data_IF_351778116757
#
_entry.id   IF_351778116757
#
_cell.length_a   1.000
_cell.length_b   1.000
_cell.length_c   1.000
_cell.angle_alpha   90.00
_cell.angle_beta   90.00
_cell.angle_gamma   90.00
#
_symmetry.space_group_name_H-M   'P 1'
#
loop_
_entity.id
_entity.type
_entity.pdbx_description
1 polymer ?
#
# COMPACT_ATOMS: atom_id res chain seq x y z
N UNK A 1 13.16 8.18 -52.29
CA UNK A 1 11.93 8.11 -51.76
C UNK A 1 10.94 7.52 -52.41
N UNK A 2 9.87 6.21 -51.98
CA UNK A 2 8.94 6.34 -52.60
C UNK A 2 8.06 6.98 -52.77
N UNK A 3 7.24 7.57 -54.13
CA UNK A 3 6.31 8.34 -54.63
C UNK A 3 5.03 8.01 -55.08
N UNK A 4 4.52 6.33 -55.29
CA UNK A 4 3.76 5.68 -55.42
C UNK A 4 3.77 4.28 -55.14
N UNK A 5 2.23 4.25 -54.66
CA UNK A 5 2.41 2.67 -54.41
C UNK A 5 2.75 1.48 -54.83
N UNK A 6 3.40 1.86 -55.91
CA UNK A 6 4.11 0.75 -57.04
C UNK A 6 5.66 0.46 -56.90
N UNK A 7 6.33 1.68 -56.30
CA UNK A 7 7.44 2.29 -56.56
C UNK A 7 8.77 1.24 -55.54
N UNK A 8 9.24 0.88 -56.13
CA UNK A 8 10.28 -0.16 -55.14
C UNK A 8 11.18 0.72 -54.24
N UNK A 9 11.08 0.61 -53.19
CA UNK A 9 11.62 0.68 -51.93
C UNK A 9 13.26 0.08 -51.58
N UNK A 10 13.96 1.08 -51.45
CA UNK A 10 15.31 0.94 -51.44
C UNK A 10 15.55 0.17 -50.09
N UNK A 11 16.42 -1.25 -49.81
CA UNK A 11 16.49 -1.30 -48.60
C UNK A 11 16.88 -0.32 -47.28
N UNK A 12 18.18 0.77 -47.66
CA UNK A 12 17.98 1.63 -46.90
C UNK A 12 16.47 2.48 -46.52
N UNK A 13 15.73 2.85 -47.36
CA UNK A 13 14.16 3.21 -47.42
C UNK A 13 13.61 2.25 -46.06
N UNK A 14 13.58 1.03 -46.27
CA UNK A 14 12.91 -0.37 -45.76
C UNK A 14 13.78 0.05 -44.08
N UNK A 15 15.00 -0.02 -44.35
CA UNK A 15 15.85 0.00 -42.78
C UNK A 15 15.62 1.12 -42.17
N UNK A 16 15.31 1.88 -42.64
CA UNK A 16 14.92 3.84 -42.12
C UNK A 16 13.69 3.78 -41.40
N UNK A 17 12.45 2.99 -42.13
CA UNK A 17 11.16 2.72 -41.67
C UNK A 17 11.06 1.63 -40.35
N UNK A 18 12.01 0.99 -40.67
CA UNK A 18 11.67 -0.32 -39.56
C UNK A 18 12.13 0.06 -38.18
N UNK A 19 13.80 0.65 -38.19
CA UNK A 19 14.32 1.30 -37.42
C UNK A 19 13.05 2.06 -36.44
N UNK A 20 12.63 2.41 -36.23
CA UNK A 20 11.67 3.40 -35.38
C UNK A 20 10.56 2.04 -35.14
N UNK A 21 10.59 0.68 -35.60
CA UNK A 21 9.58 -0.25 -35.24
C UNK A 21 10.43 -1.34 -34.24
N UNK A 22 11.86 -1.19 -34.26
CA UNK A 22 12.18 -2.03 -33.19
C UNK A 22 12.44 -1.40 -31.79
N UNK A 23 11.39 -0.80 -31.33
CA UNK A 23 11.92 -0.62 -30.05
C UNK A 23 11.76 -1.73 -29.04
N UNK A 24 11.20 -3.08 -29.73
CA UNK A 24 10.13 -3.99 -29.15
C UNK A 24 11.43 -5.42 -29.52
N UNK A 25 11.92 -5.90 -28.80
CA UNK A 25 12.72 -7.08 -28.89
C UNK A 25 11.62 -8.26 -27.82
N UNK A 26 11.58 -9.45 -28.04
CA UNK A 26 10.79 -10.65 -27.27
C UNK A 26 12.70 -11.59 -27.09
N UNK A 27 12.90 -11.53 -25.37
CA UNK A 27 13.53 -12.50 -24.94
C UNK A 27 13.11 -13.68 -24.32
N UNK A 28 13.56 -15.04 -24.45
CA UNK A 28 12.97 -15.92 -24.01
C UNK A 28 13.09 -16.13 -22.57
N UNK A 29 14.68 -15.84 -21.96
CA UNK A 29 14.52 -15.36 -20.46
C UNK A 29 15.89 -13.96 -20.60
N UNK A 30 16.08 -14.24 -19.09
CA UNK A 30 16.97 -12.90 -18.96
C UNK A 30 17.63 -13.60 -17.83
N UNK A 31 18.92 -13.23 -17.43
CA UNK A 31 19.45 -13.59 -16.20
C UNK A 31 19.84 -13.02 -15.07
N UNK A 32 19.59 -13.50 -13.66
CA UNK A 32 19.87 -13.34 -12.84
C UNK A 32 20.98 -12.93 -12.29
N UNK A 33 21.95 -13.33 -12.59
CA UNK A 33 23.24 -12.95 -12.09
C UNK A 33 24.32 -12.99 -13.37
N UNK A 34 25.89 -13.16 -13.06
CA UNK A 34 26.74 -13.25 -14.26
C UNK A 34 26.60 -14.13 -15.18
N UNK A 35 26.72 -14.66 -16.29
CA UNK A 35 26.79 -15.71 -17.32
C UNK A 35 27.99 -15.73 -17.45
N UNK A 36 28.87 -16.88 -18.15
CA UNK A 36 29.85 -17.61 -19.05
C UNK A 36 29.44 -17.73 -19.85
N UNK A 37 29.31 -16.30 -20.76
CA UNK A 37 29.01 -16.67 -22.23
C UNK A 37 29.86 -17.40 -23.35
N UNK A 38 31.21 -18.07 -22.60
CA UNK A 38 31.67 -18.70 -23.30
C UNK A 38 31.15 -20.63 -23.60
N UNK A 39 30.13 -20.46 -22.79
CA UNK A 39 29.60 -22.51 -22.12
C UNK A 39 28.48 -22.54 -21.20
N UNK A 40 27.97 -21.38 -21.15
CA UNK A 40 26.61 -21.55 -20.33
C UNK A 40 25.26 -20.66 -21.16
N UNK A 41 25.81 -21.06 -22.47
CA UNK A 41 24.30 -20.43 -23.39
C UNK A 41 23.74 -21.40 -24.43
N UNK A 42 24.31 -22.59 -23.92
CA UNK A 42 24.25 -23.49 -24.75
C UNK A 42 22.99 -24.48 -24.65
N UNK A 43 22.19 -25.28 -25.96
CA UNK A 43 20.92 -25.70 -25.48
C UNK A 43 21.32 -26.64 -24.28
N UNK A 44 20.05 -26.69 -23.35
CA UNK A 44 20.21 -27.16 -22.65
C UNK A 44 20.70 -26.70 -20.91
N UNK A 45 21.39 -25.69 -21.37
CA UNK A 45 21.79 -24.70 -20.18
C UNK A 45 20.19 -24.35 -19.72
N UNK A 46 20.85 -23.73 -18.36
CA UNK A 46 19.00 -22.97 -17.77
C UNK A 46 19.72 -22.11 -17.35
N UNK A 47 18.99 -20.53 -18.04
CA UNK A 47 18.88 -19.24 -17.29
C UNK A 47 17.35 -19.23 -16.94
N UNK A 48 17.64 -18.54 -15.33
CA UNK A 48 16.61 -17.94 -14.66
C UNK A 48 15.45 -19.04 -14.37
N UNK A 49 15.67 -20.45 -14.58
CA UNK A 49 14.89 -21.63 -14.47
C UNK A 49 14.03 -21.94 -15.86
N UNK A 50 14.88 -21.50 -16.74
CA UNK A 50 14.53 -21.93 -18.07
C UNK A 50 15.91 -22.58 -18.78
N UNK A 51 15.16 -23.60 -19.23
CA UNK A 51 15.86 -24.31 -20.57
C UNK A 51 15.85 -24.30 -21.99
N UNK A 52 17.46 -23.73 -22.03
CA UNK A 52 17.80 -23.06 -23.53
C UNK A 52 17.30 -23.79 -24.52
N UNK A 53 16.90 -23.60 -25.75
CA UNK A 53 17.40 -24.20 -26.86
C UNK A 53 17.92 -23.33 -27.83
N UNK A 54 18.76 -23.71 -28.74
CA UNK A 54 19.75 -23.23 -30.17
C UNK A 54 18.40 -21.99 -30.72
N UNK A 55 18.88 -21.12 -30.90
CA UNK A 55 18.38 -20.12 -31.72
C UNK A 55 17.48 -18.96 -30.32
N UNK A 56 17.28 -19.41 -29.35
CA UNK A 56 16.79 -18.11 -28.07
C UNK A 56 17.12 -17.22 -27.74
N UNK A 57 16.92 -15.91 -27.92
CA UNK A 57 16.80 -14.58 -28.03
C UNK A 57 17.54 -14.90 -26.01
N UNK A 58 18.69 -14.31 -25.40
CA UNK A 58 18.69 -14.32 -23.69
C UNK A 58 19.33 -13.09 -23.74
N UNK A 59 18.73 -12.46 -22.81
CA UNK A 59 19.00 -11.24 -22.24
C UNK A 59 19.85 -11.04 -20.94
N UNK A 60 20.93 -10.97 -21.20
CA UNK A 60 22.30 -10.78 -20.04
C UNK A 60 22.30 -9.51 -19.52
N UNK A 61 21.94 -8.92 -18.45
CA UNK A 61 21.88 -7.96 -18.00
C UNK A 61 22.49 -7.74 -16.72
N UNK A 62 23.20 -8.50 -16.15
CA UNK A 62 23.70 -8.50 -14.90
C UNK A 62 25.31 -8.93 -15.03
N UNK A 63 26.15 -8.61 -16.42
CA UNK A 63 27.34 -9.42 -16.13
C UNK A 63 28.41 -8.47 -15.03
N UNK A 64 29.26 -9.27 -14.46
CA UNK A 64 30.33 -8.54 -13.73
C UNK A 64 31.23 -7.20 -14.88
N UNK A 65 31.19 -7.75 -15.85
CA UNK A 65 31.80 -6.63 -16.96
C UNK A 65 30.72 -6.43 -17.69
N UNK A 66 30.25 -4.84 -17.39
CA UNK A 66 28.81 -4.22 -17.73
C UNK A 66 28.74 -4.17 -19.26
N UNK A 67 30.03 -3.75 -20.15
CA UNK A 67 30.16 -4.22 -21.63
C UNK A 67 29.79 -5.70 -22.69
N UNK A 68 30.13 -6.71 -21.35
CA UNK A 68 29.27 -7.84 -21.97
C UNK A 68 27.64 -8.19 -21.60
N UNK A 69 26.96 -6.75 -21.06
CA UNK A 69 25.90 -6.95 -21.08
C UNK A 69 24.39 -6.57 -22.60
N UNK A 70 23.72 -7.51 -22.87
CA UNK A 70 22.98 -7.53 -24.24
C UNK A 70 22.22 -8.46 -24.43
N UNK A 71 21.60 -8.82 -25.72
CA UNK A 71 20.91 -9.83 -26.16
C UNK A 71 21.78 -10.78 -26.60
N UNK A 72 21.79 -12.06 -26.68
CA UNK A 72 22.58 -13.04 -27.15
C UNK A 72 21.65 -14.47 -27.65
N UNK A 73 22.28 -15.11 -28.49
CA UNK A 73 21.40 -16.21 -29.13
C UNK A 73 22.07 -17.39 -28.67
N UNK A 74 21.46 -18.39 -28.45
CA UNK A 74 21.76 -19.94 -27.33
C UNK A 74 22.67 -20.43 -28.82
N UNK A 75 23.26 -20.97 -28.26
CA UNK A 75 24.02 -22.21 -29.35
C UNK A 75 23.79 -23.14 -28.78
N UNK A 76 23.49 -24.32 -30.33
CA UNK A 76 23.88 -25.92 -30.22
C UNK A 76 24.72 -26.41 -29.41
N UNK A 77 24.35 -27.17 -28.14
CA UNK A 77 25.35 -28.17 -27.63
C UNK A 77 26.24 -28.42 -28.25
N UNK A 78 27.60 -27.79 -27.30
CA UNK A 78 29.12 -28.35 -27.56
C UNK A 78 29.25 -27.07 -28.59
N UNK A 79 28.70 -26.21 -29.20
CA UNK A 79 28.69 -24.95 -30.25
C UNK A 79 30.31 -24.55 -29.88
N UNK A 80 29.99 -23.82 -28.13
CA UNK A 80 31.18 -23.19 -27.53
C UNK A 80 30.52 -21.90 -26.96
N UNK A 81 31.17 -20.27 -27.33
CA UNK A 81 30.81 -19.41 -27.04
C UNK A 81 29.70 -18.58 -28.28
N UNK A 82 28.24 -18.20 -27.25
CA UNK A 82 27.48 -17.60 -27.74
C UNK A 82 27.64 -15.98 -28.71
N UNK A 83 26.96 -15.51 -29.53
CA UNK A 83 27.28 -14.67 -30.41
C UNK A 83 25.94 -13.31 -29.41
N UNK A 84 26.07 -12.36 -29.74
CA UNK A 84 25.37 -11.17 -29.50
C UNK A 84 23.92 -11.79 -31.02
N UNK A 85 22.58 -11.65 -30.32
CA UNK A 85 21.90 -11.19 -31.55
C UNK A 85 22.19 -10.30 -32.79
N UNK A 86 22.38 -10.78 -33.78
CA UNK A 86 23.06 -10.06 -35.05
C UNK A 86 22.24 -8.56 -35.45
N UNK A 87 20.98 -8.56 -34.62
CA UNK A 87 20.00 -7.34 -34.86
C UNK A 87 20.14 -5.96 -33.59
N UNK A 88 20.94 -6.79 -32.80
CA UNK A 88 21.29 -5.91 -31.72
C UNK A 88 22.77 -5.82 -31.17
N UNK A 89 23.78 -6.19 -31.87
CA UNK A 89 24.76 -5.86 -31.79
C UNK A 89 25.71 -4.68 -31.82
N UNK A 90 25.12 -3.64 -32.09
CA UNK A 90 25.63 -2.39 -31.86
C UNK A 90 24.90 -1.49 -30.95
N UNK A 91 25.51 -0.21 -30.06
CA UNK A 91 24.96 0.66 -29.46
C UNK A 91 23.69 1.37 -30.13
N UNK A 92 23.44 1.85 -31.36
CA UNK A 92 22.87 2.45 -31.84
C UNK A 92 21.73 1.50 -31.93
N UNK A 93 21.63 0.50 -31.76
CA UNK A 93 20.51 -0.65 -32.01
C UNK A 93 19.89 -0.86 -30.56
N UNK A 94 21.11 -0.89 -29.24
CA UNK A 94 20.60 -1.29 -28.12
C UNK A 94 19.78 -0.07 -27.34
N UNK A 95 19.99 1.16 -27.60
CA UNK A 95 20.01 2.28 -26.36
C UNK A 95 18.21 2.69 -27.35
N UNK A 96 17.99 2.90 -26.17
CA UNK A 96 16.55 3.00 -25.48
C UNK A 96 15.52 1.73 -25.98
N UNK A 97 16.40 0.46 -26.58
CA UNK A 97 15.31 -0.68 -26.73
C UNK A 97 14.70 -1.23 -25.59
N UNK A 98 13.39 -1.99 -25.65
CA UNK A 98 12.77 -2.05 -24.98
C UNK A 98 12.75 -3.73 -25.25
N UNK A 99 13.04 -4.83 -23.87
CA UNK A 99 13.09 -6.06 -24.21
C UNK A 99 12.25 -6.70 -23.43
N UNK A 100 11.30 -7.19 -23.65
CA UNK A 100 10.28 -8.22 -23.23
C UNK A 100 10.57 -9.59 -22.95
N UNK A 101 10.56 -10.21 -21.78
CA UNK A 101 11.34 -11.35 -21.42
C UNK A 101 10.06 -12.37 -21.31
N UNK A 102 9.76 -12.92 -21.60
CA UNK A 102 9.12 -14.22 -21.95
C UNK A 102 8.50 -15.09 -21.06
N UNK A 103 9.90 -15.93 -20.49
CA UNK A 103 9.62 -16.72 -19.53
C UNK A 103 10.71 -16.11 -18.14
N UNK A 104 10.60 -16.81 -17.55
CA UNK A 104 11.94 -16.93 -16.19
C UNK A 104 10.79 -17.02 -14.78
N UNK A 105 12.26 -17.74 -13.73
CA UNK A 105 11.59 -17.39 -12.41
C UNK A 105 11.41 -16.50 -11.94
N UNK A 106 12.24 -15.46 -11.86
CA UNK A 106 12.39 -13.63 -11.61
C UNK A 106 11.84 -12.57 -12.89
N UNK A 107 12.20 -13.00 -13.73
CA UNK A 107 11.76 -12.47 -14.76
C UNK A 107 10.86 -12.44 -16.04
N UNK A 108 10.14 -13.33 -15.97
CA UNK A 108 9.09 -13.47 -16.33
C UNK A 108 8.04 -12.47 -16.29
N UNK A 109 7.66 -12.12 -17.56
CA UNK A 109 6.73 -11.14 -18.07
C UNK A 109 7.12 -9.79 -17.71
N UNK A 110 8.13 -9.70 -17.97
CA UNK A 110 8.75 -8.07 -17.09
C UNK A 110 9.81 -7.28 -18.68
N UNK A 111 9.81 -5.99 -18.41
CA UNK A 111 10.20 -5.61 -19.51
C UNK A 111 11.62 -4.29 -19.15
N UNK A 112 12.40 -5.09 -19.96
CA UNK A 112 13.81 -4.25 -19.65
C UNK A 112 13.94 -2.83 -20.56
N UNK A 113 13.95 -1.66 -20.16
CA UNK A 113 14.80 -0.84 -20.73
C UNK A 113 16.59 -0.71 -21.02
N UNK A 114 17.16 -0.44 -22.07
CA UNK A 114 18.44 -0.29 -22.41
C UNK A 114 18.42 1.20 -21.78
N UNK A 115 19.12 1.39 -20.76
CA UNK A 115 19.35 2.89 -20.48
C UNK A 115 20.71 3.69 -20.92
N UNK A 116 21.52 3.01 -22.04
CA UNK A 116 22.97 3.41 -22.39
C UNK A 116 22.65 4.71 -23.62
N UNK A 117 23.63 5.42 -22.91
CA UNK A 117 23.05 6.24 -24.36
C UNK A 117 23.81 6.24 -25.30
N UNK A 118 22.95 6.55 -26.64
CA UNK A 118 23.87 6.19 -28.54
C UNK A 118 25.08 6.71 -28.38
N UNK A 119 26.14 6.12 -27.42
CA UNK A 119 27.47 6.73 -27.66
C UNK A 119 28.51 5.55 -27.43
N UNK A 120 29.58 5.03 -28.18
CA UNK A 120 30.83 4.34 -27.96
C UNK A 120 30.40 2.77 -28.50
N UNK A 121 30.96 2.23 -28.18
CA UNK A 121 31.07 0.96 -28.91
C UNK A 121 30.99 -0.68 -28.21
N UNK A 122 29.79 -1.56 -28.48
CA UNK A 122 29.80 -2.39 -28.33
C UNK A 122 31.16 -3.41 -27.77
N UNK A 123 31.10 -3.91 -26.36
CA UNK A 123 32.59 -4.75 -25.74
C UNK A 123 33.11 -3.69 -24.98
N UNK A 124 33.09 -2.43 -25.90
CA UNK A 124 33.97 -1.31 -24.60
C UNK A 124 32.74 -0.37 -23.78
N UNK A 125 31.69 -0.13 -24.20
CA UNK A 125 30.86 0.88 -23.19
C UNK A 125 29.98 0.00 -22.76
N UNK A 126 29.67 0.18 -21.54
CA UNK A 126 28.83 -0.55 -20.54
C UNK A 126 27.34 -0.27 -20.60
N UNK A 127 27.10 -1.42 -20.87
CA UNK A 127 25.40 -1.62 -21.15
C UNK A 127 24.64 -1.61 -19.68
N UNK A 128 23.82 -0.91 -20.12
CA UNK A 128 22.69 -0.97 -18.60
C UNK A 128 21.34 -1.41 -19.20
N UNK A 129 20.33 -1.56 -18.16
CA UNK A 129 19.12 -2.38 -17.90
C UNK A 129 18.41 -2.05 -16.97
N UNK A 130 17.17 -1.09 -16.91
CA UNK A 130 16.79 -1.15 -16.28
C UNK A 130 14.94 -1.85 -16.15
N UNK A 131 14.49 -2.65 -15.47
CA UNK A 131 12.90 -2.76 -15.34
C UNK A 131 11.89 -2.06 -15.89
N UNK A 132 11.19 -1.65 -16.36
CA UNK A 132 9.44 -0.68 -16.58
C UNK A 132 8.97 -1.49 -15.71
N UNK A 133 8.67 -0.91 -14.79
CA UNK A 133 7.14 -1.60 -13.87
C UNK A 133 6.13 -0.43 -14.03
N UNK A 134 5.08 -1.24 -14.56
CA UNK A 134 3.73 -0.37 -14.62
C UNK A 134 3.59 0.25 -13.22
N UNK A 135 3.99 1.40 -13.25
CA UNK A 135 3.38 2.47 -11.86
C UNK A 135 2.17 2.31 -11.92
N UNK A 136 1.40 1.13 -11.31
CA UNK A 136 0.08 0.94 -11.05
C UNK A 136 0.14 1.16 -9.42
N UNK A 137 1.39 1.16 -8.78
CA UNK A 137 1.57 1.20 -7.19
C UNK A 137 1.89 3.29 -7.51
N UNK A 138 0.50 3.57 -7.24
CA UNK A 138 0.63 5.07 -6.47
C UNK A 138 1.94 5.25 -5.92
N UNK A 139 2.25 6.28 -5.84
CA UNK A 139 3.60 6.39 -5.31
C UNK A 139 3.08 6.91 -3.76
N UNK A 140 2.41 6.04 -3.24
CA UNK A 140 2.54 6.02 -1.45
C UNK A 140 3.33 5.31 -1.52
N UNK A 141 4.28 5.55 -0.93
CA UNK A 141 5.48 4.90 -0.32
C UNK A 141 5.00 4.47 1.26
N UNK A 142 4.35 5.11 1.61
CA UNK A 142 4.01 5.15 2.92
C UNK A 142 2.47 5.77 3.35
N UNK A 143 1.69 5.44 4.21
CA UNK A 143 0.70 5.77 4.90
C UNK A 143 1.05 5.61 6.20
N UNK A 144 1.35 6.79 6.95
CA UNK A 144 1.00 7.14 8.18
C UNK A 144 -0.35 7.40 9.01
N UNK A 145 -0.72 7.75 9.96
CA UNK A 145 -1.47 8.28 10.85
C UNK A 145 -0.70 9.05 12.26
N UNK A 146 -0.66 10.32 12.26
CA UNK A 146 0.19 10.57 13.75
C UNK A 146 -1.08 11.02 14.60
N UNK A 147 -1.15 10.62 16.40
CA UNK A 147 -1.38 10.68 17.11
C UNK A 147 -1.34 12.54 17.57
N UNK A 148 -1.93 13.65 17.04
CA UNK A 148 -0.94 14.96 17.45
C UNK A 148 -1.69 15.33 18.95
N UNK A 149 -2.32 14.33 19.66
CA UNK A 149 -2.79 14.73 20.73
C UNK A 149 -2.19 13.91 22.09
N UNK A 150 -2.50 13.96 23.36
CA UNK A 150 -1.89 13.81 24.38
C UNK A 150 -1.89 11.67 24.92
N UNK A 151 -1.68 11.31 23.65
CA UNK A 151 -1.79 9.46 23.97
C UNK A 151 -3.33 9.16 23.88
N UNK A 152 -4.45 9.85 23.19
CA UNK A 152 -5.78 9.34 23.12
C UNK A 152 -5.69 8.44 21.90
N UNK A 153 -5.35 8.22 21.17
CA UNK A 153 -4.99 6.89 20.28
C UNK A 153 -3.68 6.19 20.29
N UNK A 154 -3.93 4.75 20.68
CA UNK A 154 -3.00 4.00 20.01
C UNK A 154 -2.82 3.94 18.37
N UNK A 155 -2.02 4.35 17.47
CA UNK A 155 -1.53 4.00 16.57
C UNK A 155 -0.93 2.74 16.21
N UNK A 156 -1.46 1.34 15.89
CA UNK A 156 -0.40 0.31 15.23
C UNK A 156 -0.43 0.40 14.29
N UNK A 157 0.77 -0.26 13.60
CA UNK A 157 1.51 -0.89 12.43
C UNK A 157 1.08 0.55 11.17
N UNK A 158 1.63 1.59 11.43
CA UNK A 158 1.86 2.60 10.93
C UNK A 158 3.68 2.80 11.01
N UNK A 159 4.11 3.56 9.98
CA UNK A 159 3.31 3.63 8.69
C UNK A 159 3.37 2.38 7.86
N UNK A 160 2.25 2.33 7.09
CA UNK A 160 2.28 1.22 6.37
C UNK A 160 3.23 1.19 4.67
N UNK A 161 4.26 0.47 4.84
CA UNK A 161 5.02 0.56 3.58
C UNK A 161 4.95 -0.61 2.33
N UNK A 162 4.03 -1.48 2.73
CA UNK A 162 3.47 -2.31 1.89
C UNK A 162 2.31 -2.87 1.41
N UNK A 163 1.25 -4.16 1.97
CA UNK A 163 0.12 -4.01 2.24
C UNK A 163 0.19 -4.30 3.85
N UNK A 164 -1.22 -3.87 4.31
CA UNK A 164 -1.98 -4.27 5.71
C UNK A 164 -2.90 -2.67 6.16
N UNK A 165 -3.17 -3.19 7.35
CA UNK A 165 -4.00 -2.12 8.09
C UNK A 165 -3.59 -1.79 9.03
N UNK A 166 -4.24 -0.06 9.27
CA UNK A 166 -3.76 0.47 10.20
C UNK A 166 -5.24 0.29 11.64
N UNK A 167 -4.40 -0.32 12.49
CA UNK A 167 -4.93 -0.55 13.57
C UNK A 167 -5.57 0.99 14.48
N UNK A 168 -6.42 1.44 15.27
CA UNK A 168 -6.71 2.39 15.99
C UNK A 168 -7.11 1.99 16.96
N UNK A 169 -6.80 2.06 18.11
CA UNK A 169 -7.42 1.73 19.45
C UNK A 169 -7.54 3.00 20.29
N UNK A 170 -8.68 3.56 20.94
CA UNK A 170 -8.91 4.69 21.83
C UNK A 170 -8.49 4.18 22.86
N UNK A 171 -7.63 4.65 23.54
CA UNK A 171 -6.67 4.50 24.74
C UNK A 171 -7.81 5.21 26.15
N UNK A 172 -8.44 6.62 26.03
CA UNK A 172 -8.85 7.53 27.00
C UNK A 172 -9.23 8.70 25.71
N UNK A 173 -10.24 8.94 26.32
CA UNK A 173 -11.15 10.86 25.81
C UNK A 173 -10.60 11.65 26.97
N UNK A 174 -9.48 12.85 26.79
CA UNK A 174 -9.70 13.40 27.66
C UNK A 174 -11.03 14.30 27.87
N UNK A 175 -11.29 14.85 28.82
CA UNK A 175 -12.66 15.18 29.14
C UNK A 175 -13.05 16.80 28.49
N UNK A 176 -11.96 17.38 28.19
CA UNK A 176 -11.57 18.70 27.82
C UNK A 176 -11.93 18.00 25.75
N UNK A 177 -12.08 16.83 25.61
CA UNK A 177 -12.49 16.14 24.35
C UNK A 177 -14.19 15.85 24.30
N UNK A 178 -14.52 15.49 25.31
CA UNK A 178 -16.01 15.11 25.78
C UNK A 178 -17.00 16.22 25.54
N UNK A 179 -17.53 16.66 24.71
CA UNK A 179 -18.73 17.79 24.38
C UNK A 179 -19.81 17.01 25.91
N UNK A 180 -20.68 18.09 26.00
CA UNK A 180 -22.02 17.70 26.50
C UNK A 180 -22.71 16.50 25.63
N UNK A 181 -22.76 15.62 26.43
CA UNK A 181 -23.85 14.52 25.75
C UNK A 181 -25.25 14.75 26.11
N UNK A 182 -25.62 15.61 25.19
CA UNK A 182 -26.88 16.10 25.03
C UNK A 182 -28.20 15.18 24.39
N UNK A 183 -27.21 13.88 23.88
CA UNK A 183 -28.68 13.00 23.11
C UNK A 183 -29.11 11.82 24.31
N UNK A 184 -30.54 11.97 24.21
CA UNK A 184 -31.25 11.11 25.59
C UNK A 184 -30.42 9.37 24.82
N UNK A 185 -30.67 8.42 26.07
CA UNK A 185 -30.28 7.23 26.11
C UNK A 185 -28.74 7.02 25.78
N UNK A 186 -27.58 7.89 25.42
CA UNK A 186 -25.89 7.70 25.13
C UNK A 186 -25.21 7.36 26.76
N UNK A 187 -26.36 7.54 27.67
CA UNK A 187 -25.39 7.10 28.63
C UNK A 187 -25.88 6.29 29.61
N UNK A 188 -25.84 4.90 30.37
CA UNK A 188 -26.66 4.46 30.81
C UNK A 188 -26.25 4.58 32.41
N UNK A 189 -27.45 4.52 32.96
CA UNK A 189 -27.51 4.53 34.64
C UNK A 189 -26.38 3.41 35.01
N UNK A 190 -26.30 2.26 34.36
CA UNK A 190 -25.55 1.22 35.49
C UNK A 190 -23.63 1.79 34.74
N UNK A 191 -23.64 2.79 33.70
CA UNK A 191 -22.22 3.47 33.62
C UNK A 191 -21.48 4.59 33.97
N UNK A 192 -22.79 4.77 35.09
CA UNK A 192 -22.43 5.89 35.93
C UNK A 192 -21.87 5.39 37.49
N UNK A 193 -20.31 5.42 37.78
CA UNK A 193 -19.67 4.92 39.10
C UNK A 193 -20.21 5.69 40.35
N UNK A 194 -21.23 5.60 41.14
CA UNK A 194 -22.17 6.64 41.86
C UNK A 194 -21.26 6.20 43.45
N UNK A 195 -20.44 4.90 43.49
CA UNK A 195 -19.92 4.43 44.73
C UNK A 195 -18.90 5.30 44.63
N UNK A 196 -18.53 5.75 43.74
CA UNK A 196 -16.60 6.06 43.12
C UNK A 196 -17.01 7.55 43.65
N UNK A 197 -17.93 8.66 43.76
CA UNK A 197 -18.35 9.41 43.92
C UNK A 197 -17.50 9.83 45.00
N UNK A 198 -17.38 11.61 45.00
CA UNK A 198 -16.80 11.87 46.40
C UNK A 198 -18.32 12.23 47.22
N UNK A 199 -18.32 12.27 48.47
CA UNK A 199 -18.98 12.16 49.77
C UNK A 199 -19.53 14.14 49.16
N UNK A 200 -20.64 14.48 49.44
CA UNK A 200 -21.36 15.74 49.44
C UNK A 200 -20.83 16.34 50.92
N UNK A 201 -19.82 15.61 52.05
CA UNK A 201 -19.82 16.39 52.97
C UNK A 201 -20.02 17.38 54.13
N UNK A 202 -21.46 17.29 54.03
CA UNK A 202 -23.10 18.06 54.45
C UNK A 202 -23.98 17.18 54.07
N UNK A 203 -25.27 17.58 55.26
CA UNK A 203 -26.28 17.32 55.54
C UNK A 203 -27.11 17.68 54.40
N UNK A 204 -28.28 16.77 53.64
CA UNK A 204 -28.55 17.55 52.53
C UNK A 204 -29.45 18.55 52.99
N UNK A 205 -29.92 19.46 52.01
CA UNK A 205 -30.90 20.38 52.04
C UNK A 205 -31.91 20.60 51.04
N UNK A 206 -32.91 21.28 51.67
CA UNK A 206 -33.92 21.14 50.61
C UNK A 206 -33.85 21.91 49.11
N UNK A 207 -32.69 22.58 49.16
CA UNK A 207 -31.80 23.07 47.64
C UNK A 207 -31.23 22.50 47.06
N UNK A 208 -30.98 20.68 47.73
CA UNK A 208 -29.83 20.09 46.44
C UNK A 208 -31.10 19.00 45.82
N UNK A 209 -30.17 18.94 44.27
CA UNK A 209 -30.97 18.31 43.28
C UNK A 209 -30.75 17.06 43.47
N UNK A 210 -31.66 16.39 43.12
CA UNK A 210 -32.55 14.47 42.53
C UNK A 210 -32.00 14.94 40.96
N UNK A 211 -31.96 13.49 40.49
CA UNK A 211 -32.57 13.13 39.29
C UNK A 211 -33.40 12.38 39.30
N UNK A 212 -34.67 12.47 38.84
CA UNK A 212 -35.39 11.68 38.89
C UNK A 212 -36.44 11.44 37.22
N UNK A 213 -36.85 10.21 36.66
CA UNK A 213 -37.82 9.38 35.74
C UNK A 213 -39.00 10.14 36.03
N UNK A 214 -39.49 11.12 35.24
CA UNK A 214 -40.73 11.54 35.40
C UNK A 214 -41.85 10.98 34.51
N UNK A 215 -41.24 9.61 34.14
CA UNK A 215 -42.52 8.72 33.69
C UNK A 215 -42.66 9.02 32.76
N UNK A 216 -42.81 9.98 31.83
CA UNK A 216 -43.40 10.31 30.76
C UNK A 216 -42.37 10.20 29.20
N UNK A 217 -42.18 8.79 29.23
CA UNK A 217 -41.49 8.69 28.11
C UNK A 217 -39.55 8.93 27.51
N UNK A 218 -39.57 9.01 29.02
CA UNK A 218 -37.95 8.53 29.19
C UNK A 218 -36.55 9.65 29.24
N UNK A 219 -37.69 10.66 29.52
CA UNK A 219 -36.42 12.18 30.35
C UNK A 219 -35.92 12.33 31.46
N UNK A 220 -34.96 12.25 31.87
CA UNK A 220 -34.06 12.23 33.47
C UNK A 220 -34.56 13.82 33.79
N UNK A 221 -35.20 14.25 34.58
CA UNK A 221 -35.05 15.50 35.17
C UNK A 221 -34.52 15.82 36.56
N UNK A 222 -33.98 16.73 36.70
CA UNK A 222 -33.70 17.46 38.10
C UNK A 222 -34.61 17.87 38.83
N UNK A 223 -34.64 17.79 40.21
CA UNK A 223 -36.16 17.95 41.19
C UNK A 223 -35.09 18.34 42.40
N UNK A 224 -35.41 19.72 43.42
CA UNK A 224 -35.03 19.93 44.30
C UNK A 224 -35.57 19.17 45.24
N UNK A 225 -34.58 18.19 45.97
CA UNK A 225 -35.46 17.93 47.47
C UNK A 225 -36.90 18.18 48.56
N UNK A 226 -37.13 19.07 47.81
CA UNK A 226 -37.93 20.68 48.69
C UNK A 226 -39.06 19.60 47.76
N UNK A 227 -39.12 19.00 47.01
CA UNK A 227 -40.61 18.85 45.57
C UNK A 227 -40.66 17.56 46.66
N UNK A 228 -39.53 16.53 46.74
CA UNK A 228 -39.35 15.10 47.51
C UNK A 228 -40.15 15.04 48.86
N UNK A 229 -40.33 16.18 49.91
CA UNK A 229 -40.28 16.66 51.19
C UNK A 229 -41.81 17.12 50.87
N UNK A 230 -42.24 17.71 49.84
CA UNK A 230 -43.66 17.99 49.65
C UNK A 230 -44.84 16.54 48.97
N UNK A 231 -44.39 15.69 48.11
CA UNK A 231 -44.44 14.96 48.06
C UNK A 231 -44.68 13.74 49.47
N UNK A 232 -43.79 13.57 50.14
CA UNK A 232 -44.01 13.01 51.30
C UNK A 232 -44.96 13.43 52.47
N UNK A 233 -44.96 14.64 52.63
CA UNK A 233 -45.93 14.94 53.09
C UNK A 233 -47.41 14.79 52.77
N UNK A 234 -47.44 15.72 51.55
CA UNK A 234 -49.40 14.87 50.72
C UNK A 234 -49.60 13.90 50.75
N UNK A 235 -48.69 12.60 51.29
CA UNK A 235 -48.92 11.25 51.15
C UNK A 235 -48.81 10.66 52.59
N UNK A 236 -47.99 11.16 53.50
CA UNK A 236 -48.28 11.00 54.86
C UNK A 236 -49.95 11.42 55.43
N UNK A 237 -50.66 10.48 56.39
CA UNK A 237 -51.65 10.21 57.20
C UNK A 237 -51.60 11.76 58.40
N UNK A 238 -51.94 13.03 58.23
CA UNK A 238 -52.01 14.01 58.67
C UNK A 238 -51.71 13.11 60.46
N UNK A 239 -50.52 13.93 61.02
CA UNK A 239 -50.15 13.66 62.35
C UNK A 239 -51.33 14.04 63.07
N UNK A 240 -51.76 15.53 63.27
CA UNK A 240 -53.02 15.74 63.67
C UNK A 240 -54.18 14.88 63.87
N UNK A 241 -54.61 13.80 62.88
CA UNK A 241 -55.38 12.70 62.82
C UNK A 241 -55.27 11.80 63.40
N UNK A 242 -54.08 11.40 63.83
CA UNK A 242 -53.20 10.45 64.61
C UNK A 242 -53.48 10.60 66.18
N UNK A 243 -53.22 11.81 65.87
CA UNK A 243 -52.91 12.16 67.63
C UNK A 243 -54.44 12.14 68.38
N UNK A 244 -55.56 12.34 67.47
CA UNK A 244 -57.03 12.67 67.56
C UNK A 244 -57.39 10.74 67.79
N UNK A 245 -57.11 10.58 67.16
CA UNK A 245 -57.04 8.83 67.29
C UNK A 245 -56.33 7.93 68.18
N UNK A 246 -55.54 8.61 69.13
CA UNK A 246 -54.82 7.81 70.18
C UNK A 246 -55.10 8.51 71.34
N UNK A 247 -56.22 9.76 71.42
CA UNK A 247 -56.89 10.45 72.79
C UNK A 247 -56.01 11.38 73.64
#
# INVERSE_FOLDING_TARGET
>A
EPSSNSDASTKSYVDQAVAGLRTRVIAECASTGNVNISNALEAGDAIDGVTLVAGDRVLLKNQSTASQNGLYLAVANGAGAASRDPEHDTIAELSGGMIVVNQGSVNDNKIFLCTTDNTGSVGSTSITYTVITPSNSGTVTQIGIADSGAGEFTVGNTPITSSGNITLAINSVADTKLGTIATANKVSLTALNIDGGSDIGADLTTSDLIIVDDGAGGTNKKAALSRMITLVKANTDDPTALAIALG
#
